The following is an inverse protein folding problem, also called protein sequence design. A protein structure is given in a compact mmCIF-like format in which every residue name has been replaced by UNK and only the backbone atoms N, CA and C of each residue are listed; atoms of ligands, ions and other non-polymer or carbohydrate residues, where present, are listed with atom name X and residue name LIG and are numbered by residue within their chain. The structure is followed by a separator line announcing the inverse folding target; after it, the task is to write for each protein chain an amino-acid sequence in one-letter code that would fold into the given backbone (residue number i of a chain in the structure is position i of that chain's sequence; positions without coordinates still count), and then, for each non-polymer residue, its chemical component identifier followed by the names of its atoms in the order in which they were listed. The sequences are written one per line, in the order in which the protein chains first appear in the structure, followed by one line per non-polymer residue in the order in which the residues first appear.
data_IF_130443421613
#
_entry.id   IF_130443421613
#
_cell.length_a   1.000
_cell.length_b   1.000
_cell.length_c   1.000
_cell.angle_alpha   90.00
_cell.angle_beta   90.00
_cell.angle_gamma   90.00
#
_symmetry.space_group_name_H-M   'P 1'
#
loop_
_entity.id
_entity.type
_entity.pdbx_description
1 polymer ?
#
# COMPACT_ATOMS: atom_id res chain seq x y z
N UNK A 1 38.89 -0.70 0.04
CA UNK A 1 38.05 0.05 -0.27
C UNK A 1 37.35 0.21 -1.30
N UNK A 2 36.04 -0.80 -1.65
CA UNK A 2 35.36 -0.72 -2.30
C UNK A 2 33.72 -0.16 -2.06
N UNK A 3 33.86 1.23 -2.55
CA UNK A 3 32.67 1.82 -2.28
C UNK A 3 31.35 1.41 -2.67
N UNK A 4 30.48 0.43 -2.53
CA UNK A 4 29.02 0.05 -2.68
C UNK A 4 28.32 0.95 -2.31
N UNK A 5 27.39 1.77 -3.53
CA UNK A 5 26.72 2.74 -3.85
C UNK A 5 25.43 1.57 -3.06
N UNK A 6 24.72 1.60 -2.12
CA UNK A 6 23.44 1.33 -1.81
C UNK A 6 22.57 2.21 -2.54
N UNK A 7 21.79 2.05 -3.52
CA UNK A 7 20.50 2.51 -3.97
C UNK A 7 20.00 2.31 -3.08
N UNK A 8 18.67 3.16 -2.44
CA UNK A 8 17.61 3.03 -1.97
C UNK A 8 16.23 2.40 -3.27
N UNK A 9 16.07 1.35 -3.09
CA UNK A 9 14.43 0.92 -3.49
C UNK A 9 13.52 1.43 -2.77
N UNK A 10 12.39 2.70 -3.73
CA UNK A 10 11.37 3.08 -2.86
C UNK A 10 10.32 1.82 -3.75
N UNK A 11 9.98 0.65 -3.27
CA UNK A 11 9.08 -0.05 -3.57
C UNK A 11 8.34 -0.06 -2.14
N UNK A 12 7.22 0.37 -2.26
CA UNK A 12 6.11 0.91 -0.87
C UNK A 12 5.66 -0.61 -0.68
N UNK A 13 6.01 -1.05 0.19
CA UNK A 13 5.44 -2.67 0.30
C UNK A 13 5.48 -2.62 2.01
N UNK A 14 4.18 -2.18 2.74
CA UNK A 14 3.71 -3.00 3.74
C UNK A 14 4.22 -4.54 4.06
N UNK A 15 4.24 -5.21 5.23
CA UNK A 15 3.98 -6.30 5.12
C UNK A 15 3.60 -6.94 6.24
N UNK A 16 2.98 -7.38 6.73
CA UNK A 16 2.17 -8.37 7.53
C UNK A 16 2.65 -9.42 7.75
N UNK A 17 2.96 -9.90 9.24
CA UNK A 17 3.08 -11.36 9.65
C UNK A 17 2.22 -11.62 10.80
N UNK A 18 1.60 -12.64 10.62
CA UNK A 18 0.44 -13.70 11.59
C UNK A 18 1.04 -14.50 12.21
N UNK A 19 0.99 -15.06 13.59
CA UNK A 19 1.69 -15.70 13.98
C UNK A 19 0.88 -17.00 14.70
N UNK A 20 0.97 -18.29 14.63
CA UNK A 20 0.08 -19.25 15.40
C UNK A 20 0.81 -19.27 17.19
N UNK A 21 -0.38 -19.62 17.72
CA UNK A 21 -0.12 -19.92 19.17
C UNK A 21 0.08 -20.99 19.62
N UNK A 22 1.06 -21.96 20.64
CA UNK A 22 0.95 -23.11 21.12
C UNK A 22 -0.22 -23.02 22.32
N UNK A 23 -0.81 -23.88 21.99
CA UNK A 23 -1.84 -24.03 23.14
C UNK A 23 -1.45 -23.59 24.51
N UNK A 24 -2.85 -22.74 25.91
CA UNK A 24 -3.09 -22.72 26.78
C UNK A 24 -4.59 -22.61 27.17
N UNK A 25 -5.00 -23.71 27.43
CA UNK A 25 -6.59 -23.98 27.97
C UNK A 25 -7.29 -22.53 28.88
N UNK A 26 -8.27 -21.93 28.29
CA UNK A 26 -9.30 -20.86 29.57
C UNK A 26 -10.68 -20.98 28.95
N UNK A 27 -11.70 -21.05 29.61
CA UNK A 27 -12.84 -21.57 29.17
C UNK A 27 -13.69 -19.69 28.85
N UNK A 28 -14.76 -19.76 28.07
CA UNK A 28 -15.43 -18.79 27.22
C UNK A 28 -16.51 -18.58 28.11
N UNK A 29 -17.01 -17.14 28.01
CA UNK A 29 -17.97 -16.25 28.45
C UNK A 29 -18.58 -15.73 27.39
N UNK A 30 -20.00 -15.88 26.96
CA UNK A 30 -20.35 -15.16 26.01
C UNK A 30 -21.35 -13.51 26.17
N UNK A 31 -21.13 -13.31 24.57
CA UNK A 31 -22.59 -12.19 24.74
C UNK A 31 -21.85 -10.85 24.03
N UNK A 32 -22.63 -11.27 22.49
CA UNK A 32 -22.87 -10.20 21.47
C UNK A 32 -22.72 -10.91 20.58
N UNK A 33 -24.31 -10.45 19.54
CA UNK A 33 -23.90 -11.26 18.25
C UNK A 33 -23.21 -10.17 16.92
N UNK A 34 -22.29 -10.83 16.01
CA UNK A 34 -21.65 -10.03 15.31
C UNK A 34 -22.48 -10.18 14.11
N UNK A 35 -22.78 -9.27 13.25
CA UNK A 35 -23.88 -9.28 11.77
C UNK A 35 -22.87 -10.07 10.60
N UNK A 36 -23.74 -11.20 10.19
CA UNK A 36 -23.22 -12.07 9.09
C UNK A 36 -22.04 -11.61 8.33
N UNK A 37 -20.86 -11.76 8.65
CA UNK A 37 -19.77 -11.73 7.66
C UNK A 37 -19.88 -12.22 6.37
N UNK A 38 -19.26 -12.29 5.05
CA UNK A 38 -18.94 -13.38 4.38
C UNK A 38 -18.47 -14.22 4.85
N UNK A 39 -17.91 -14.86 5.71
CA UNK A 39 -17.14 -15.93 6.07
C UNK A 39 -16.91 -17.00 5.21
N UNK A 40 -15.46 -16.47 4.91
CA UNK A 40 -14.93 -18.03 3.86
C UNK A 40 -15.46 -19.02 4.61
N UNK A 41 -15.42 -20.44 3.73
CA UNK A 41 -15.91 -21.70 4.11
C UNK A 41 -15.38 -22.50 5.29
N UNK A 42 -16.59 -22.35 6.33
CA UNK A 42 -15.85 -22.48 7.38
C UNK A 42 -15.38 -23.97 7.96
N UNK A 43 -14.72 -24.78 6.73
CA UNK A 43 -14.73 -26.14 6.88
C UNK A 43 -12.72 -26.00 6.66
N UNK A 44 -11.85 -24.69 5.98
CA UNK A 44 -11.37 -24.79 5.51
C UNK A 44 -10.27 -24.62 6.53
N UNK A 45 -8.72 -25.52 6.68
CA UNK A 45 -7.87 -24.91 7.33
C UNK A 45 -7.19 -23.65 6.82
N UNK A 46 -6.35 -22.87 7.78
CA UNK A 46 -5.56 -21.40 7.77
C UNK A 46 -5.11 -21.82 6.64
N UNK A 47 -3.95 -23.01 6.12
CA UNK A 47 -3.36 -23.27 4.78
C UNK A 47 -4.02 -22.98 3.76
N UNK A 48 -5.14 -23.77 3.88
CA UNK A 48 -5.90 -24.40 2.55
C UNK A 48 -6.65 -22.47 2.16
N UNK A 49 -7.27 -21.60 3.35
CA UNK A 49 -7.59 -20.73 3.09
C UNK A 49 -6.60 -19.67 2.50
N UNK A 50 -5.64 -19.68 2.65
CA UNK A 50 -4.11 -19.01 2.04
C UNK A 50 -3.85 -19.42 0.59
N UNK A 51 -3.75 -20.66 0.28
CA UNK A 51 -3.61 -21.02 -0.94
C UNK A 51 -4.99 -20.80 -1.63
N UNK A 52 -5.78 -20.90 -1.19
CA UNK A 52 -7.55 -20.32 -2.10
C UNK A 52 -7.01 -18.71 -2.56
N UNK A 53 -6.88 -17.98 -1.32
CA UNK A 53 -6.49 -16.11 -1.71
C UNK A 53 -6.13 -16.29 -2.87
N UNK A 54 -4.16 -16.90 -2.69
CA UNK A 54 -3.31 -16.51 -3.63
C UNK A 54 -3.95 -17.18 -5.21
N UNK A 55 -4.32 -18.43 -4.65
CA UNK A 55 -4.65 -18.91 -6.34
C UNK A 55 -5.97 -17.78 -7.45
N UNK A 56 -6.66 -17.04 -6.28
CA UNK A 56 -7.88 -16.25 -6.69
C UNK A 56 -7.21 -15.18 -6.99
N UNK A 57 -6.31 -14.56 -6.22
CA UNK A 57 -5.46 -13.21 -6.67
C UNK A 57 -4.70 -13.04 -7.64
N UNK A 58 -4.14 -14.51 -7.84
CA UNK A 58 -3.31 -15.17 -9.34
C UNK A 58 -4.16 -14.68 -10.47
N UNK A 59 -4.85 -15.22 -10.58
CA UNK A 59 -6.72 -15.98 -11.38
C UNK A 59 -6.60 -14.45 -12.15
N UNK A 60 -7.04 -13.46 -11.03
CA UNK A 60 -7.80 -11.67 -10.97
C UNK A 60 -6.84 -10.85 -11.94
N UNK A 61 -5.61 -11.20 -11.28
CA UNK A 61 -4.19 -10.61 -11.82
C UNK A 61 -3.83 -10.77 -13.32
N UNK A 62 -4.31 -12.59 -13.26
CA UNK A 62 -3.64 -12.66 -15.02
C UNK A 62 -4.78 -12.72 -15.91
N UNK A 63 -6.05 -12.43 -15.37
CA UNK A 63 -7.80 -12.10 -16.26
C UNK A 63 -7.28 -10.54 -16.93
N UNK A 64 -6.92 -9.96 -15.59
CA UNK A 64 -6.30 -8.36 -15.78
C UNK A 64 -5.40 -8.19 -17.23
N UNK A 65 -4.66 -8.86 -17.17
CA UNK A 65 -3.18 -9.26 -18.05
C UNK A 65 -3.48 -9.37 -19.55
N UNK A 66 -4.61 -10.58 -19.42
CA UNK A 66 -5.24 -10.92 -20.57
C UNK A 66 -6.34 -9.94 -21.53
N UNK A 67 -7.03 -9.72 -20.37
CA UNK A 67 -7.79 -8.25 -20.91
C UNK A 67 -7.14 -7.44 -21.60
N UNK A 68 -5.94 -6.96 -21.77
CA UNK A 68 -5.03 -5.51 -21.94
C UNK A 68 -4.18 -6.39 -23.29
N UNK A 69 -4.31 -7.57 -23.12
CA UNK A 69 -3.52 -8.19 -24.63
C UNK A 69 -2.29 -8.71 -24.09
N UNK A 70 -1.92 -8.78 -22.40
CA UNK A 70 -0.68 -9.34 -22.15
C UNK A 70 0.10 -8.03 -21.87
N UNK A 71 1.37 -8.23 -21.49
CA UNK A 71 2.34 -6.98 -21.25
C UNK A 71 2.70 -5.99 -21.79
N UNK A 72 2.89 -6.34 -23.13
CA UNK A 72 2.77 -5.25 -24.39
C UNK A 72 1.71 -4.75 -24.55
N UNK A 73 0.65 -5.39 -24.81
CA UNK A 73 -0.36 -4.76 -25.02
C UNK A 73 -1.06 -3.92 -24.29
N UNK A 74 -1.25 -4.11 -22.64
CA UNK A 74 -1.40 -3.17 -21.44
C UNK A 74 -0.41 -1.83 -22.19
N UNK A 75 0.72 -2.03 -22.20
CA UNK A 75 1.99 -0.68 -21.95
C UNK A 75 1.50 0.01 -23.32
N UNK A 76 0.97 -0.58 -24.29
CA UNK A 76 0.49 0.18 -25.50
C UNK A 76 -0.94 0.68 -25.19
N UNK A 77 -1.67 0.46 -24.50
CA UNK A 77 -2.69 1.51 -23.82
C UNK A 77 -2.46 2.54 -23.02
N UNK A 78 -0.91 2.45 -22.15
CA UNK A 78 -0.50 3.36 -21.44
C UNK A 78 0.43 4.46 -21.85
N UNK A 79 0.81 4.03 -23.09
CA UNK A 79 2.16 4.69 -24.05
C UNK A 79 1.60 6.41 -24.18
N UNK A 80 0.18 6.52 -24.44
CA UNK A 80 0.00 8.02 -24.70
C UNK A 80 -0.03 8.75 -23.35
N UNK A 81 -0.35 7.96 -22.45
CA UNK A 81 -0.28 8.52 -20.84
C UNK A 81 1.10 8.73 -20.40
N UNK A 82 2.29 7.56 -20.45
CA UNK A 82 3.88 8.13 -20.75
C UNK A 82 4.11 9.08 -21.04
N UNK A 83 3.53 9.54 -22.55
CA UNK A 83 4.52 10.32 -23.15
C UNK A 83 3.92 12.08 -22.24
N UNK A 84 2.20 11.87 -22.35
CA UNK A 84 2.29 13.33 -21.35
C UNK A 84 2.68 13.66 -19.87
N UNK A 85 2.78 12.46 -19.30
CA UNK A 85 3.55 12.53 -18.23
C UNK A 85 4.72 13.25 -18.13
N UNK A 86 5.43 12.79 -19.38
CA UNK A 86 7.06 12.84 -19.84
C UNK A 86 6.89 14.60 -20.08
N UNK A 87 5.81 15.34 -21.25
CA UNK A 87 5.76 16.77 -20.98
C UNK A 87 5.78 17.12 -20.09
N UNK A 88 4.85 16.72 -19.39
CA UNK A 88 4.56 17.57 -17.62
C UNK A 88 6.13 17.45 -17.15
N UNK A 89 6.98 16.37 -16.90
CA UNK A 89 8.06 17.37 -16.33
C UNK A 89 8.93 18.20 -17.01
N UNK A 90 8.69 17.94 -18.78
CA UNK A 90 9.68 18.58 -19.11
C UNK A 90 9.15 20.12 -19.25
N UNK A 91 7.92 20.54 -18.96
CA UNK A 91 7.01 21.61 -18.80
C UNK A 91 7.84 22.04 -17.63
N UNK A 92 7.69 21.27 -16.01
CA UNK A 92 8.12 21.98 -14.94
C UNK A 92 9.56 22.04 -14.97
N UNK A 93 10.13 21.29 -15.62
CA UNK A 93 12.14 21.73 -15.90
C UNK A 93 12.42 22.75 -16.52
N UNK A 94 11.22 23.62 -17.21
CA UNK A 94 11.20 24.85 -18.59
C UNK A 94 11.54 25.56 -17.98
N UNK A 95 10.15 25.67 -17.04
CA UNK A 95 9.99 26.68 -15.55
C UNK A 95 10.93 26.84 -14.78
N UNK A 96 11.58 25.73 -14.35
CA UNK A 96 12.75 25.72 -13.03
C UNK A 96 13.54 24.84 -13.24
N UNK A 97 14.51 25.19 -13.51
CA UNK A 97 15.23 23.98 -13.76
C UNK A 97 15.50 22.55 -12.35
N UNK A 98 15.78 22.93 -11.54
CA UNK A 98 16.11 22.53 -10.57
C UNK A 98 14.62 22.20 -9.70
N UNK A 99 13.85 21.84 -10.40
CA UNK A 99 12.21 21.44 -10.07
C UNK A 99 12.48 20.18 -9.34
N UNK A 100 11.81 19.52 -8.42
CA UNK A 100 12.24 18.43 -8.06
C UNK A 100 10.05 17.81 -7.73
N UNK A 101 9.84 18.55 -7.74
CA UNK A 101 7.76 17.94 -7.57
C UNK A 101 7.27 18.72 -8.88
N UNK A 102 6.20 18.32 -9.13
CA UNK A 102 5.27 19.04 -10.23
C UNK A 102 3.84 18.88 -9.81
N UNK A 103 3.41 19.88 -10.19
CA UNK A 103 1.96 20.05 -9.59
C UNK A 103 0.96 19.30 -10.23
N UNK A 104 -0.36 18.45 -10.06
CA UNK A 104 -1.32 18.65 -10.95
C UNK A 104 -2.61 19.63 -11.21
N UNK A 105 -3.51 18.76 -11.68
CA UNK A 105 -4.45 19.90 -12.43
C UNK A 105 -5.04 20.72 -11.15
N UNK A 106 -5.27 19.48 -9.97
CA UNK A 106 -6.67 19.70 -8.96
C UNK A 106 -5.26 20.40 -7.37
N UNK A 107 -4.15 20.65 -7.93
CA UNK A 107 -2.91 20.83 -6.56
C UNK A 107 -2.47 19.88 -6.10
N UNK A 108 -2.42 18.64 -6.38
CA UNK A 108 -2.03 17.63 -6.23
C UNK A 108 -0.30 17.27 -6.43
N UNK A 109 0.67 17.63 -5.65
CA UNK A 109 1.93 17.20 -5.89
C UNK A 109 2.33 16.23 -5.50
N UNK A 110 3.16 16.25 -6.78
CA UNK A 110 3.75 14.94 -6.66
C UNK A 110 5.24 14.69 -6.96
N UNK A 111 6.61 14.11 -6.48
CA UNK A 111 8.01 14.04 -6.45
C UNK A 111 8.06 13.17 -8.51
N UNK A 112 9.13 14.88 -8.99
CA UNK A 112 9.06 14.82 -10.37
C UNK A 112 9.90 13.55 -10.68
N UNK A 113 10.90 13.23 -9.72
CA UNK A 113 11.79 11.95 -10.39
C UNK A 113 10.68 10.56 -10.20
N UNK A 114 10.05 10.93 -8.88
CA UNK A 114 8.79 9.28 -9.29
C UNK A 114 8.24 9.24 -10.73
N UNK A 115 7.91 9.95 -10.92
CA UNK A 115 6.95 10.43 -12.19
C UNK A 115 8.07 9.76 -13.27
N UNK A 116 9.19 10.41 -13.41
CA UNK A 116 10.11 10.10 -14.57
C UNK A 116 10.41 8.58 -14.33
N UNK A 117 10.88 7.67 -13.15
CA UNK A 117 10.86 6.28 -12.88
C UNK A 117 9.67 5.80 -13.44
N UNK A 118 8.38 5.95 -13.22
CA UNK A 118 7.40 5.20 -13.80
C UNK A 118 7.60 5.11 -15.25
N UNK A 119 7.41 6.41 -15.61
CA UNK A 119 7.76 6.08 -16.94
C UNK A 119 8.99 5.48 -17.70
N UNK A 120 9.58 5.42 -17.26
CA UNK A 120 10.83 4.86 -17.41
C UNK A 120 10.66 2.94 -17.18
N UNK A 121 10.01 2.78 -16.11
CA UNK A 121 9.88 1.28 -16.01
C UNK A 121 8.57 0.74 -16.69
N UNK A 122 7.54 1.77 -17.18
CA UNK A 122 6.16 1.24 -18.20
C UNK A 122 7.68 1.15 -19.31
N UNK A 123 8.39 1.63 -19.90
CA UNK A 123 8.37 1.97 -21.28
C UNK A 123 10.18 0.46 -21.24
N UNK A 124 10.40 0.14 -19.98
CA UNK A 124 11.48 -0.88 -19.88
C UNK A 124 10.65 -2.13 -19.54
N UNK A 125 9.40 -2.16 -18.83
CA UNK A 125 8.62 -3.54 -18.73
C UNK A 125 7.79 -3.44 -19.87
N UNK A 126 7.55 -3.03 -20.61
CA UNK A 126 6.58 -2.71 -21.49
C UNK A 126 6.81 -3.40 -23.24
N UNK A 127 7.94 -2.79 -23.38
CA UNK A 127 8.79 -3.37 -24.72
C UNK A 127 9.06 -3.98 -24.69
N UNK A 128 9.93 -5.09 -23.83
CA UNK A 128 10.36 -6.17 -23.77
C UNK A 128 9.18 -7.01 -22.76
N UNK A 129 9.62 -8.12 -23.03
CA UNK A 129 8.60 -9.09 -21.84
C UNK A 129 9.31 -9.19 -20.48
N UNK A 130 10.39 -8.29 -20.71
CA UNK A 130 11.08 -7.61 -19.57
C UNK A 130 12.29 -8.71 -18.59
N UNK A 131 12.73 -8.52 -17.81
CA UNK A 131 13.82 -9.15 -16.89
C UNK A 131 11.89 -10.11 -16.20
N UNK A 132 12.64 -11.03 -16.02
CA UNK A 132 11.70 -11.89 -15.33
C UNK A 132 11.18 -11.16 -13.87
N UNK A 133 9.83 -11.02 -13.84
CA UNK A 133 9.88 -9.95 -12.45
C UNK A 133 10.33 -10.74 -10.99
N UNK A 134 10.23 -12.55 -11.16
CA UNK A 134 10.51 -13.03 -10.39
C UNK A 134 12.04 -13.40 -10.25
N UNK A 135 12.92 -12.54 -10.66
CA UNK A 135 14.35 -12.32 -10.40
C UNK A 135 14.73 -11.05 -10.01
N UNK A 136 13.45 -9.56 -9.54
CA UNK A 136 13.52 -8.61 -9.32
C UNK A 136 14.14 -8.81 -8.07
N UNK A 137 15.41 -8.41 -7.68
CA UNK A 137 16.16 -7.91 -5.77
C UNK A 137 14.78 -7.99 -4.82
N UNK A 138 13.86 -7.01 -5.11
CA UNK A 138 12.45 -6.93 -4.35
C UNK A 138 12.47 -8.12 -4.28
N UNK A 139 11.50 -8.58 -5.47
CA UNK A 139 11.09 -10.38 -5.20
C UNK A 139 11.53 -11.55 -4.37
N UNK A 140 12.77 -11.65 -4.88
CA UNK A 140 13.56 -12.38 -4.53
C UNK A 140 14.01 -12.31 -3.17
N UNK A 141 13.89 -11.11 -2.41
CA UNK A 141 14.03 -11.06 -0.90
C UNK A 141 12.85 -10.91 -0.43
N UNK A 142 12.26 -10.68 -0.67
CA UNK A 142 10.68 -11.33 -0.28
C UNK A 142 10.41 -12.74 -0.03
N UNK A 143 10.24 -13.29 -1.05
CA UNK A 143 10.50 -14.97 -0.99
C UNK A 143 11.74 -15.83 0.23
N UNK A 144 12.60 -14.96 0.29
CA UNK A 144 13.45 -15.53 1.41
C UNK A 144 12.96 -15.18 2.53
N UNK A 145 12.51 -13.51 2.77
CA UNK A 145 11.65 -13.36 3.68
C UNK A 145 10.21 -14.38 3.94
N UNK A 146 9.46 -14.61 3.36
CA UNK A 146 8.51 -15.59 3.39
C UNK A 146 9.15 -16.65 4.23
N UNK A 147 9.84 -17.08 3.63
CA UNK A 147 10.67 -18.88 3.64
C UNK A 147 10.67 -18.93 5.17
N UNK A 148 11.42 -18.00 5.22
CA UNK A 148 12.72 -17.77 7.14
C UNK A 148 11.14 -17.35 7.75
N UNK A 149 10.19 -17.16 7.33
CA UNK A 149 9.26 -16.52 8.59
C UNK A 149 8.25 -18.05 8.46
N UNK A 150 7.82 -18.16 7.42
CA UNK A 150 7.21 -19.78 7.25
C UNK A 150 8.13 -21.31 8.21
N UNK A 151 9.29 -20.84 8.27
CA UNK A 151 10.02 -21.72 9.09
C UNK A 151 9.93 -21.75 10.36
N UNK A 152 9.33 -20.41 10.90
CA UNK A 152 9.00 -20.28 12.52
C UNK A 152 7.63 -20.47 12.54
N UNK A 153 7.20 -20.61 12.01
CA UNK A 153 5.00 -20.82 11.49
C UNK A 153 4.51 -19.77 11.42
N UNK A 154 5.66 -18.56 11.25
CA UNK A 154 4.65 -17.11 10.48
C UNK A 154 4.13 -16.90 9.13
N UNK A 155 2.69 -16.65 9.15
CA UNK A 155 2.83 -16.67 7.68
C UNK A 155 3.23 -15.00 7.13
N UNK A 156 3.29 -14.45 5.95
CA UNK A 156 3.37 -13.26 5.39
C UNK A 156 2.72 -13.09 4.53
N UNK A 157 1.85 -11.49 4.66
CA UNK A 157 1.24 -11.03 3.29
C UNK A 157 1.55 -10.14 3.00
N UNK A 158 1.84 -9.46 1.95
CA UNK A 158 2.67 -8.32 1.46
C UNK A 158 1.62 -7.64 1.06
N UNK A 159 1.35 -6.37 1.61
CA UNK A 159 0.34 -4.77 0.67
C UNK A 159 0.98 -4.17 -0.11
N UNK A 160 1.41 -4.17 -1.51
CA UNK A 160 1.63 -3.21 -2.10
C UNK A 160 1.53 -1.93 -2.25
N UNK A 161 1.32 -0.35 -1.97
CA UNK A 161 0.69 0.29 -1.28
C UNK A 161 0.89 1.05 -3.05
N UNK A 162 -0.27 0.64 -3.32
CA UNK A 162 -0.70 1.69 -5.08
C UNK A 162 0.04 3.35 -4.98
N UNK A 163 0.43 3.83 -6.55
CA UNK A 163 1.31 5.02 -5.89
C UNK A 163 0.50 6.29 -6.03
N UNK A 164 0.53 7.23 -5.71
CA UNK A 164 -0.16 8.72 -5.69
C UNK A 164 -0.57 8.63 -7.58
N UNK A 165 0.13 8.33 -8.71
CA UNK A 165 0.06 9.05 -9.67
C UNK A 165 -0.73 7.01 -10.05
N UNK A 166 -0.73 6.62 -9.73
CA UNK A 166 -1.73 5.23 -10.01
C UNK A 166 -3.13 6.04 -9.50
N UNK A 167 -3.26 6.28 -8.43
CA UNK A 167 -4.84 6.04 -7.74
C UNK A 167 -5.31 7.54 -8.57
N UNK A 168 -4.75 8.57 -8.56
CA UNK A 168 -4.78 9.77 -9.35
C UNK A 168 -4.31 9.99 -10.69
N UNK A 169 -4.53 9.26 -11.63
CA UNK A 169 -3.36 9.57 -13.04
C UNK A 169 -4.19 10.66 -13.65
N UNK A 170 -5.55 11.18 -13.44
CA UNK A 170 -6.17 12.16 -14.02
C UNK A 170 -5.73 13.83 -13.92
N UNK A 171 -4.96 13.75 -12.72
CA UNK A 171 -4.53 15.01 -12.24
C UNK A 171 -3.17 15.12 -12.53
N UNK A 172 -2.19 13.83 -13.39
CA UNK A 172 -0.99 14.25 -13.96
C UNK A 172 -1.04 14.44 -15.45
N UNK A 173 -2.37 13.64 -16.08
CA UNK A 173 -2.40 13.45 -17.49
C UNK A 173 -4.11 13.97 -17.84
N UNK A 174 -4.09 13.93 -18.83
CA UNK A 174 -5.82 14.32 -19.61
C UNK A 174 -5.42 12.96 -20.72
N UNK A 175 -4.56 12.05 -20.86
CA UNK A 175 -4.79 10.76 -21.62
C UNK A 175 -4.20 9.58 -20.71
N UNK A 176 -5.03 9.57 -19.83
CA UNK A 176 -5.12 8.10 -18.75
C UNK A 176 -6.08 7.17 -19.71
N UNK A 177 -5.79 6.30 -19.44
CA UNK A 177 -6.83 5.03 -20.65
C UNK A 177 -7.75 4.88 -19.33
N UNK A 178 -8.97 4.18 -20.13
CA UNK A 178 -10.28 3.79 -19.12
C UNK A 178 -9.79 3.16 -18.99
N UNK A 179 -10.20 2.90 -17.88
CA UNK A 179 -10.22 0.64 -17.14
C UNK A 179 -8.94 0.59 -17.06
N UNK A 180 -8.08 0.64 -17.15
CA UNK A 180 -6.74 0.17 -17.16
C UNK A 180 -5.95 1.15 -15.68
N UNK A 181 -5.19 -0.07 -15.18
CA UNK A 181 -3.94 0.49 -14.39
C UNK A 181 -3.02 1.30 -15.01
N UNK A 182 -2.32 2.28 -14.15
CA UNK A 182 -1.30 3.22 -14.76
C UNK A 182 0.14 3.10 -14.73
N UNK A 183 0.05 1.77 -14.26
CA UNK A 183 1.79 0.91 -13.75
C UNK A 183 1.26 -0.35 -13.90
N UNK A 184 2.40 -0.78 -14.46
CA UNK A 184 3.00 -2.45 -14.44
C UNK A 184 3.68 -2.66 -13.44
N UNK A 185 4.70 -2.26 -12.85
CA UNK A 185 5.72 -2.74 -11.79
C UNK A 185 4.74 -3.62 -10.53
N UNK A 186 3.45 -2.94 -10.23
CA UNK A 186 2.66 -3.08 -8.62
C UNK A 186 2.18 -4.79 -9.75
N UNK A 187 1.28 -5.01 -10.70
CA UNK A 187 1.10 -5.89 -11.24
C UNK A 187 2.08 -6.79 -11.62
N UNK A 188 3.30 -6.81 -12.23
CA UNK A 188 4.57 -7.58 -12.20
C UNK A 188 4.65 -8.35 -11.03
N UNK A 189 4.80 -7.19 -10.15
CA UNK A 189 5.41 -7.44 -8.71
C UNK A 189 4.65 -8.80 -7.88
N UNK A 190 3.04 -8.34 -7.74
CA UNK A 190 2.01 -9.15 -7.20
C UNK A 190 2.59 -10.75 -7.84
N UNK A 191 2.34 -10.30 -9.28
CA UNK A 191 2.20 -12.05 -10.04
C UNK A 191 3.15 -12.83 -9.54
N UNK A 192 4.31 -12.32 -9.42
CA UNK A 192 5.66 -12.88 -9.24
C UNK A 192 6.06 -12.99 -7.93
N UNK A 193 5.18 -12.58 -6.86
CA UNK A 193 5.12 -13.44 -5.58
C UNK A 193 4.19 -13.96 -5.57
N UNK A 194 2.73 -14.06 -5.87
CA UNK A 194 2.10 -15.09 -5.60
C UNK A 194 2.17 -16.61 -6.80
N UNK A 195 3.44 -16.23 -7.82
CA UNK A 195 3.71 -17.46 -8.28
C UNK A 195 5.10 -18.19 -7.50
N UNK A 196 5.25 -17.78 -6.82
CA UNK A 196 6.64 -18.35 -5.61
C UNK A 196 5.52 -18.49 -4.29
N UNK A 197 4.36 -18.52 -4.01
CA UNK A 197 3.40 -18.47 -2.48
C UNK A 197 3.56 -17.61 -1.92
N UNK A 198 4.02 -16.30 -2.37
CA UNK A 198 4.05 -15.32 -1.45
C UNK A 198 2.08 -14.57 -1.37
N UNK A 199 1.77 -14.29 -0.64
CA UNK A 199 0.23 -13.98 -0.65
C UNK A 199 0.25 -12.28 -0.50
N UNK A 200 -0.51 -11.82 -1.24
CA UNK A 200 -0.44 -10.29 -1.41
C UNK A 200 -1.77 -10.16 -1.47
N UNK A 201 -2.24 -8.73 -0.33
CA UNK A 201 -3.87 -7.82 -0.83
C UNK A 201 -3.21 -7.06 -1.98
N UNK A 202 -4.33 -6.74 -2.93
CA UNK A 202 -3.65 -6.02 -3.96
C UNK A 202 -5.23 -4.89 -2.88
N UNK A 203 -4.71 -3.71 -2.39
CA UNK A 203 -5.61 -2.62 -1.97
C UNK A 203 -6.21 -1.57 -3.28
N UNK A 204 -6.03 -1.64 -4.40
CA UNK A 204 -6.01 -0.92 -5.47
C UNK A 204 -7.31 -0.50 -5.64
N UNK A 205 -8.18 -1.91 -6.24
CA UNK A 205 -9.39 -1.77 -7.04
C UNK A 205 -10.09 -0.93 -5.21
N UNK A 206 -9.97 -1.06 -4.09
CA UNK A 206 -11.05 -0.66 -3.27
C UNK A 206 -10.67 0.50 -3.08
N UNK A 207 -9.65 1.34 -3.18
CA UNK A 207 -8.98 2.85 -2.90
C UNK A 207 -9.57 3.21 -4.04
N UNK A 208 -9.57 2.60 -5.75
CA UNK A 208 -10.06 3.40 -6.80
C UNK A 208 -11.70 3.36 -6.67
N UNK A 209 -12.34 2.70 -5.61
CA UNK A 209 -13.74 3.07 -5.78
C UNK A 209 -14.47 3.56 -4.12
N UNK A 210 -13.11 4.32 -3.72
CA UNK A 210 -13.33 4.92 -2.91
C UNK A 210 -13.58 6.40 -3.58
N UNK A 211 -11.99 6.53 -4.29
CA UNK A 211 -12.19 7.75 -5.19
C UNK A 211 -13.23 7.72 -5.77
N UNK A 212 -13.74 6.85 -6.41
CA UNK A 212 -15.07 7.28 -7.70
C UNK A 212 -16.46 7.51 -6.49
N UNK A 213 -15.71 7.55 -5.60
CA UNK A 213 -17.37 7.98 -4.35
C UNK A 213 -17.25 9.57 -3.94
N UNK A 214 -15.96 9.86 -4.34
CA UNK A 214 -15.38 11.46 -4.03
C UNK A 214 -14.56 11.15 -2.86
N UNK A 215 -14.10 10.24 -2.00
CA UNK A 215 -13.10 10.30 -0.98
C UNK A 215 -11.74 10.61 -1.27
N UNK A 216 -11.18 11.17 -0.67
CA UNK A 216 -9.61 11.19 -0.68
C UNK A 216 -9.00 10.57 -0.15
N UNK A 217 -8.42 9.94 -1.21
CA UNK A 217 -7.48 9.12 -1.09
C UNK A 217 -5.57 9.09 -1.03
N UNK A 218 -5.66 10.06 -1.51
CA UNK A 218 -4.03 11.11 -0.98
C UNK A 218 -4.05 12.13 -0.62
N UNK A 219 -3.33 12.78 0.44
CA UNK A 219 -2.23 13.77 1.27
C UNK A 219 -2.75 14.88 -0.45
N UNK A 220 -2.98 15.64 -0.12
CA UNK A 220 -2.78 16.95 -1.67
C UNK A 220 -1.44 17.36 -1.84
N UNK A 221 -0.77 17.58 -0.71
CA UNK A 221 0.86 18.54 -0.86
C UNK A 221 1.39 17.45 -0.33
N UNK A 222 1.37 15.86 -0.20
CA UNK A 222 1.58 15.02 0.39
C UNK A 222 1.90 13.80 -0.32
N UNK A 223 2.98 12.78 -0.37
CA UNK A 223 3.39 11.70 -1.04
C UNK A 223 2.28 10.85 -0.17
N UNK A 224 1.76 10.87 0.71
CA UNK A 224 1.60 9.81 1.74
C UNK A 224 -0.20 9.54 1.81
N UNK A 225 -0.67 8.38 1.35
CA UNK A 225 -2.29 8.37 1.26
C UNK A 225 -3.01 9.01 2.94
N UNK A 226 -4.34 9.08 2.81
CA UNK A 226 -5.15 9.80 3.56
C UNK A 226 -5.23 8.63 5.06
N UNK A 227 -6.19 9.03 5.99
CA UNK A 227 -6.79 7.71 7.09
C UNK A 227 -7.52 7.30 6.45
N UNK A 228 -8.42 8.01 5.81
CA UNK A 228 -9.59 7.30 5.33
C UNK A 228 -9.15 5.98 4.21
N UNK A 229 -8.07 6.28 3.85
CA UNK A 229 -6.76 4.93 2.65
C UNK A 229 -6.73 4.22 3.31
N UNK A 230 -6.15 4.76 4.66
CA UNK A 230 -5.67 3.73 5.85
C UNK A 230 -6.43 2.70 6.36
N UNK A 231 -7.79 3.36 6.50
CA UNK A 231 -9.05 2.81 7.42
C UNK A 231 -9.62 1.92 6.21
N UNK A 232 -9.86 1.92 5.05
CA UNK A 232 -10.03 1.52 3.81
C UNK A 232 -8.96 -0.08 3.85
N UNK A 233 -7.65 -0.01 3.90
CA UNK A 233 -6.64 -0.64 3.48
C UNK A 233 -6.81 -1.97 5.04
N UNK A 234 -6.98 -0.93 5.93
CA UNK A 234 -6.77 -2.16 7.30
C UNK A 234 -8.06 -2.29 7.20
N UNK A 235 -9.25 -2.40 7.44
CA UNK A 235 -10.35 -3.17 6.81
C UNK A 235 -10.31 -4.57 6.27
N UNK A 236 -9.75 -4.03 4.76
CA UNK A 236 -9.21 -5.19 4.18
C UNK A 236 -7.99 -6.16 4.46
N UNK A 237 -7.06 -5.72 5.04
CA UNK A 237 -6.58 -6.54 6.18
C UNK A 237 -7.10 -7.60 7.27
N UNK A 238 -7.93 -6.61 8.16
CA UNK A 238 -8.92 -6.93 8.63
C UNK A 238 -9.56 -8.46 8.63
N UNK A 239 -10.29 -8.38 7.32
CA UNK A 239 -10.90 -9.42 6.65
C UNK A 239 -10.04 -11.02 6.44
N UNK A 240 -9.06 -10.42 6.18
CA UNK A 240 -7.67 -11.39 5.37
C UNK A 240 -7.28 -11.90 6.68
N UNK A 241 -6.90 -11.50 7.48
CA UNK A 241 -6.53 -11.90 8.68
C UNK A 241 -7.04 -12.74 10.04
N UNK A 242 -8.60 -12.67 9.73
CA UNK A 242 -9.84 -13.11 10.45
C UNK A 242 -9.74 -14.96 10.13
N UNK A 243 -9.49 -15.60 9.24
CA UNK A 243 -9.30 -16.50 9.29
C UNK A 243 -7.77 -17.35 9.93
N UNK A 244 -6.94 -16.69 10.63
CA UNK A 244 -6.16 -17.45 11.67
C UNK A 244 -6.62 -17.23 12.85
N UNK A 245 -6.51 -18.76 13.62
CA UNK A 245 -7.22 -19.05 14.85
C UNK A 245 -6.23 -18.06 16.06
N UNK A 246 -4.90 -17.69 16.46
CA UNK A 246 -4.94 -16.96 16.50
C UNK A 246 -5.11 -15.27 16.93
N UNK A 247 -5.83 -14.53 15.69
CA UNK A 247 -6.08 -13.90 15.87
C UNK A 247 -7.29 -13.61 15.94
N UNK A 248 -8.64 -14.71 15.98
CA UNK A 248 -9.71 -14.71 16.60
C UNK A 248 -9.79 -14.97 18.47
N UNK A 249 -8.91 -15.89 18.54
CA UNK A 249 -8.86 -16.22 19.51
C UNK A 249 -8.39 -15.08 20.65
N UNK A 250 -7.99 -13.86 19.89
CA UNK A 250 -6.84 -13.17 20.64
C UNK A 250 -7.96 -11.92 21.31
N UNK A 251 -7.60 -11.65 22.12
CA UNK A 251 -8.84 -11.17 23.37
C UNK A 251 -9.32 -9.29 22.42
N UNK A 252 -10.33 -9.51 22.49
CA UNK A 252 -11.30 -7.97 21.44
C UNK A 252 -10.96 -7.12 22.35
N UNK A 253 -10.64 -6.07 22.22
CA UNK A 253 -10.55 -4.38 23.44
C UNK A 253 -11.36 -3.78 22.52
N UNK A 254 -12.77 -3.34 22.82
CA UNK A 254 -13.62 -2.20 22.67
C UNK A 254 -12.23 -0.43 22.70
N UNK A 255 -12.01 -0.32 21.94
CA UNK A 255 -11.06 1.02 21.67
C UNK A 255 -11.92 2.50 21.53
N UNK A 256 -11.73 3.38 22.17
CA UNK A 256 -12.69 4.87 21.69
C UNK A 256 -11.74 5.47 20.08
N UNK A 257 -12.62 6.05 19.61
CA UNK A 257 -11.92 6.74 18.31
C UNK A 257 -12.63 8.20 18.91
N UNK A 258 -11.40 9.64 18.23
CA UNK A 258 -11.45 10.67 18.13
C UNK A 258 -11.35 11.45 16.85
N UNK A 259 -11.93 12.34 16.58
CA UNK A 259 -11.38 13.01 15.17
C UNK A 259 -10.32 14.10 15.55
N UNK A 260 -9.46 13.99 14.68
CA UNK A 260 -8.49 14.62 15.10
C UNK A 260 -8.11 15.83 13.49
N UNK A 261 -7.34 16.66 13.44
CA UNK A 261 -6.60 17.54 11.86
C UNK A 261 -5.36 17.57 12.58
N UNK A 262 -4.31 16.78 12.20
CA UNK A 262 -2.82 16.96 12.13
C UNK A 262 -2.44 18.19 11.08
N UNK A 263 -1.75 19.11 11.58
CA UNK A 263 -0.96 20.43 10.40
C UNK A 263 0.22 20.24 10.29
N UNK A 264 1.28 19.80 9.42
CA UNK A 264 2.41 20.09 9.49
C UNK A 264 3.05 20.03 7.60
N UNK A 265 4.50 20.61 8.40
CA UNK A 265 4.99 21.32 6.79
C UNK A 265 5.69 19.45 5.92
N UNK A 266 4.69 19.64 4.72
CA UNK A 266 4.80 17.97 3.96
C UNK A 266 6.28 17.77 3.88
N UNK A 267 6.52 16.46 4.54
CA UNK A 267 7.87 15.52 4.07
C UNK A 267 8.57 15.51 2.73
N UNK A 268 7.14 15.56 1.78
CA UNK A 268 7.72 15.58 0.50
C UNK A 268 8.75 16.81 0.43
N UNK A 269 7.94 18.13 0.44
CA UNK A 269 8.94 19.28 0.22
C UNK A 269 9.81 19.15 0.95
N UNK A 270 10.28 18.77 2.30
CA UNK A 270 11.61 18.79 3.16
C UNK A 270 12.53 17.89 2.62
N UNK A 271 12.09 17.23 1.41
CA UNK A 271 13.27 16.16 0.90
C UNK A 271 13.93 16.95 0.01
N UNK A 272 13.39 17.86 -0.99
CA UNK A 272 13.27 18.59 -1.92
C UNK A 272 13.42 20.03 -2.29
N UNK A 273 13.15 20.90 -1.04
CA UNK A 273 13.29 22.20 -0.83
C UNK A 273 13.93 22.82 0.37
N UNK A 274 14.48 24.31 0.53
CA UNK A 274 15.17 24.50 1.76
C UNK A 274 13.68 25.18 2.71
N UNK A 275 13.72 25.39 3.73
CA UNK A 275 12.94 25.96 4.67
C UNK A 275 12.02 27.30 4.14
N UNK A 276 12.81 28.08 3.88
CA UNK A 276 11.97 29.50 3.22
C UNK A 276 11.12 29.59 1.92
N UNK A 277 11.92 27.80 0.78
CA UNK A 277 10.86 27.76 -0.02
C UNK A 277 9.45 27.38 0.17
N UNK A 278 9.62 26.52 1.36
CA UNK A 278 8.97 25.52 1.64
C UNK A 278 7.89 26.61 2.40
N UNK A 279 7.83 27.63 2.93
CA UNK A 279 6.75 28.79 2.88
C UNK A 279 5.97 29.21 2.06
N UNK A 280 6.04 28.80 0.62
CA UNK A 280 5.15 29.15 -0.33
C UNK A 280 3.95 28.22 -0.31
N UNK A 281 4.14 27.06 0.53
CA UNK A 281 3.31 26.19 -0.04
C UNK A 281 2.39 26.01 1.73
N UNK A 282 1.20 25.52 1.16
CA UNK A 282 0.47 26.03 2.85
C UNK A 282 0.79 24.58 3.37
N UNK A 283 0.72 24.45 4.89
CA UNK A 283 0.67 23.27 5.59
C UNK A 283 -0.53 22.06 5.26
N UNK A 284 0.14 20.82 5.16
CA UNK A 284 -0.74 19.84 4.85
C UNK A 284 -1.85 19.81 5.73
N UNK A 285 -3.12 20.03 5.73
CA UNK A 285 -4.15 19.42 6.68
C UNK A 285 -4.76 18.39 6.45
N UNK A 286 -4.27 17.19 7.24
CA UNK A 286 -4.50 15.74 7.79
C UNK A 286 -5.74 15.36 8.58
N UNK A 287 -6.83 15.22 8.27
CA UNK A 287 -8.04 15.23 9.02
C UNK A 287 -7.67 13.09 9.03
N UNK A 288 -8.07 12.69 10.39
CA UNK A 288 -7.84 11.83 10.80
C UNK A 288 -8.68 11.21 12.11
N UNK A 289 -8.85 10.09 12.09
CA UNK A 289 -10.14 9.11 13.42
C UNK A 289 -9.00 8.45 14.22
N UNK A 290 -8.54 9.29 15.30
CA UNK A 290 -7.49 8.79 15.97
C UNK A 290 -8.01 7.90 17.53
N UNK A 291 -7.74 6.37 17.25
CA UNK A 291 -7.60 5.45 18.06
C UNK A 291 -7.54 5.92 19.46
N UNK A 292 -8.19 5.77 20.20
CA UNK A 292 -8.09 5.99 21.74
C UNK A 292 -7.88 4.77 22.92
N UNK A 293 -6.74 4.42 23.48
CA UNK A 293 -6.43 2.94 24.30
C UNK A 293 -7.67 2.81 25.26
N UNK A 294 -7.66 1.91 25.85
CA UNK A 294 -8.30 1.89 27.62
C UNK A 294 -7.79 2.38 28.32
N UNK A 295 -6.51 3.09 28.46
CA UNK A 295 -5.50 4.24 29.14
C UNK A 295 -6.33 5.44 29.34
N UNK A 296 -7.10 5.88 27.88
CA UNK A 296 -7.21 7.21 27.91
C UNK A 296 -6.06 7.71 26.79
N UNK A 297 -5.37 6.82 26.12
CA UNK A 297 -3.79 7.62 25.75
C UNK A 297 -4.44 7.06 23.87
N UNK A 298 -3.55 7.61 22.74
CA UNK A 298 -3.88 7.65 21.83
C UNK A 298 -2.80 6.11 21.63
N UNK A 299 -3.37 5.47 21.26
CA UNK A 299 -3.04 4.13 20.67
C UNK A 299 -1.90 4.02 20.03
N UNK A 300 -0.74 3.11 20.46
CA UNK A 300 -0.04 2.68 20.25
C UNK A 300 0.81 1.19 20.33
N UNK A 301 1.24 1.03 19.23
CA UNK A 301 1.26 -0.82 18.61
C UNK A 301 2.44 -1.26 19.70
N UNK A 302 3.58 -0.42 20.13
CA UNK A 302 4.46 -0.92 21.11
C UNK A 302 4.36 -1.02 22.64
N UNK A 303 2.64 -0.66 22.56
CA UNK A 303 2.23 -1.68 24.12
C UNK A 303 1.37 -2.72 24.01
N UNK A 304 1.59 -3.15 22.75
CA UNK A 304 0.64 -4.88 22.94
C UNK A 304 1.89 -5.46 22.45
N UNK A 305 2.77 -6.11 22.71
CA UNK A 305 4.26 -7.17 22.93
C UNK A 305 3.13 -8.41 21.99
N UNK A 306 1.98 -8.71 22.83
CA UNK A 306 1.11 -10.17 22.66
C UNK A 306 0.04 -10.11 21.46
N UNK A 307 0.47 -9.04 20.45
CA UNK A 307 -0.40 -9.00 19.33
C UNK A 307 -0.06 -10.31 18.61
N UNK A 308 -1.12 -10.76 17.92
CA UNK A 308 -0.46 -11.99 16.71
C UNK A 308 -0.64 -11.40 15.70
N UNK A 309 -0.25 -10.18 15.59
CA UNK A 309 0.07 -9.28 14.54
C UNK A 309 1.12 -8.65 13.88
N UNK A 310 2.18 -8.90 13.30
CA UNK A 310 3.46 -7.90 13.49
C UNK A 310 3.03 -6.98 11.95
N UNK A 311 2.95 -5.77 12.05
CA UNK A 311 2.97 -5.15 11.14
C UNK A 311 4.63 -4.05 10.79
N UNK A 312 5.06 -4.34 9.44
CA UNK A 312 6.43 -3.31 9.24
C UNK A 312 6.80 -3.08 8.16
N UNK A 313 6.65 -1.97 7.64
CA UNK A 313 7.10 -0.89 6.74
C UNK A 313 7.55 0.18 6.66
N UNK A 314 7.26 1.16 5.56
CA UNK A 314 7.96 2.13 5.31
C UNK A 314 7.23 3.58 6.55
N UNK A 315 7.71 4.79 5.54
CA UNK A 315 6.45 5.73 6.34
C UNK A 315 4.93 6.07 5.97
N UNK A 316 4.66 5.01 5.38
CA UNK A 316 2.99 4.86 4.62
C UNK A 316 2.28 4.22 6.21
N UNK A 317 3.35 3.65 7.38
CA UNK A 317 2.92 3.48 8.32
C UNK A 317 2.25 4.83 9.09
N UNK A 318 2.44 6.16 9.18
CA UNK A 318 2.22 7.02 9.35
C UNK A 318 2.52 7.10 10.94
N UNK A 319 3.67 6.55 11.35
CA UNK A 319 4.34 6.37 12.63
C UNK A 319 4.13 7.79 13.59
N UNK A 320 4.45 8.98 12.76
CA UNK A 320 4.40 10.42 13.46
C UNK A 320 2.81 10.64 14.14
N UNK A 321 2.08 10.28 13.50
CA UNK A 321 0.15 10.15 14.38
C UNK A 321 -0.08 9.19 15.04
N UNK A 322 0.16 9.91 16.78
CA UNK A 322 -0.34 8.96 17.47
C UNK A 322 -1.97 8.58 17.73
N UNK A 323 -1.91 7.49 17.78
CA UNK A 323 -3.01 6.92 17.67
C UNK A 323 -3.86 6.66 16.09
N UNK A 324 -3.44 7.49 15.01
CA UNK A 324 -4.06 7.19 13.73
C UNK A 324 -2.60 6.38 12.70
N UNK A 325 -1.81 5.65 12.96
CA UNK A 325 -0.98 4.98 12.97
C UNK A 325 -1.94 3.77 11.38
N UNK A 326 -1.30 3.39 10.93
CA UNK A 326 -1.51 2.29 10.27
C UNK A 326 -1.43 1.22 10.79
N UNK A 327 -0.91 0.96 11.76
CA UNK A 327 -1.32 0.06 12.62
C UNK A 327 -2.24 0.02 14.05
N UNK A 328 -2.53 1.73 14.25
CA UNK A 328 -3.77 1.73 15.40
C UNK A 328 -5.09 0.99 14.55
N UNK A 329 -4.96 1.33 13.24
CA UNK A 329 -6.60 1.26 12.45
C UNK A 329 -6.50 -0.49 12.48
N UNK A 330 -5.89 -1.19 12.51
CA UNK A 330 -5.85 -2.64 12.66
C UNK A 330 -5.85 -3.09 13.59
N UNK A 331 -6.23 -2.23 15.30
CA UNK A 331 -6.26 -2.66 16.32
C UNK A 331 -7.58 -3.46 16.74
#
# INVERSE_FOLDING_TARGET
MVGGKLRMLVAGGLLVAAFPVLIGCGERANGGEPRPVATEDPGLSEAEARVRCIKADRERLQAELRANGGWRGWYEKLDPFCKDMLELVKAARKEDKEAKVVSGKGGQLAPLEGLLRQCADLRSLGQTDGAAAKDWSSVTTTVDLSNQLWGKGIDLIVVPIPAKFELLPEEFSDSVPESTATTLVRHRYMLALLEQDVEVIDIFPALAAAKAQGEAVYLATDSHWTDQAMRIAAGLIAERIERYEAVRDHARVDYKTEEVVYRYRSPLLKGFLTPEEQEAFPLVEDPALRIIDITGEPYDAANHPYSPVLLFGDSYMMTKRPGSTFAAHLA
#
